data_IF_736627074162
#
_entry.id   IF_736627074162
#
_cell.length_a   1.000
_cell.length_b   1.000
_cell.length_c   1.000
_cell.angle_alpha   90.00
_cell.angle_beta   90.00
_cell.angle_gamma   90.00
#
_symmetry.space_group_name_H-M   'P 1'
#
loop_
_entity.id
_entity.type
_entity.pdbx_description
1 polymer ?
#
# COMPACT_ATOMS: atom_id res chain seq x y z
N UNK A 1 82.35 -36.93 -3.88
CA UNK A 1 81.63 -35.50 -4.48
C UNK A 1 80.47 -35.14 -5.92
N UNK A 2 79.27 -35.97 -4.89
CA UNK A 2 78.12 -35.84 -5.91
C UNK A 2 76.53 -35.40 -4.80
N UNK A 3 76.86 -34.28 -4.49
CA UNK A 3 76.03 -32.76 -5.35
C UNK A 3 74.62 -32.87 -5.49
N UNK A 4 73.81 -32.77 -3.97
CA UNK A 4 72.35 -31.82 -4.26
C UNK A 4 71.67 -32.41 -5.26
N UNK A 5 70.47 -32.57 -5.40
CA UNK A 5 69.97 -32.69 -5.99
C UNK A 5 68.19 -33.67 -5.60
N UNK A 6 68.76 -34.26 -4.13
CA UNK A 6 67.43 -34.69 -3.03
C UNK A 6 66.53 -33.60 -3.12
N UNK A 7 66.30 -32.55 -3.19
CA UNK A 7 65.47 -30.88 -2.58
C UNK A 7 64.26 -30.97 -3.51
N UNK A 8 64.52 -30.79 -5.13
CA UNK A 8 63.68 -30.22 -6.08
C UNK A 8 62.72 -31.08 -6.53
N UNK A 9 62.04 -32.48 -5.89
CA UNK A 9 61.01 -33.48 -6.70
C UNK A 9 60.04 -34.02 -5.60
N UNK A 10 60.42 -33.72 -4.64
CA UNK A 10 59.05 -33.90 -3.73
C UNK A 10 58.07 -32.64 -2.82
N UNK A 11 58.32 -31.67 -3.29
CA UNK A 11 57.36 -30.78 -3.19
C UNK A 11 55.97 -30.27 -3.89
N UNK A 12 55.95 -30.71 -5.48
CA UNK A 12 55.22 -31.00 -6.63
C UNK A 12 53.99 -31.58 -7.25
N UNK A 13 53.39 -32.08 -6.01
CA UNK A 13 52.37 -32.64 -6.33
C UNK A 13 51.45 -33.32 -5.14
N UNK A 14 50.46 -32.26 -4.17
CA UNK A 14 49.83 -32.81 -3.47
C UNK A 14 48.96 -31.03 -2.82
N UNK A 15 48.39 -30.46 -3.73
CA UNK A 15 47.72 -29.23 -3.74
C UNK A 15 46.19 -29.79 -3.93
N UNK A 16 45.54 -31.16 -3.52
CA UNK A 16 44.43 -31.26 -3.73
C UNK A 16 43.32 -30.52 -2.73
N UNK A 17 43.12 -29.29 -2.48
CA UNK A 17 42.48 -28.34 -2.07
C UNK A 17 41.24 -29.22 -2.61
N UNK A 18 40.92 -29.84 -0.99
CA UNK A 18 39.26 -30.39 -0.93
C UNK A 18 38.96 -29.07 0.07
N UNK A 19 38.39 -28.69 -0.73
CA UNK A 19 36.99 -27.43 -0.76
C UNK A 19 36.28 -28.43 0.43
N UNK A 20 36.29 -27.92 1.39
CA UNK A 20 35.38 -28.07 2.48
C UNK A 20 34.05 -27.28 2.58
N UNK A 21 33.27 -27.07 1.39
CA UNK A 21 32.09 -26.68 2.09
C UNK A 21 31.78 -27.05 3.31
N UNK A 22 31.90 -25.92 4.16
CA UNK A 22 31.20 -25.74 5.60
C UNK A 22 29.83 -25.07 5.26
N UNK A 23 29.07 -26.33 4.92
CA UNK A 23 27.37 -25.98 5.50
C UNK A 23 27.17 -25.59 6.69
N UNK A 24 28.13 -23.98 6.98
CA UNK A 24 27.57 -23.58 8.00
C UNK A 24 26.00 -23.37 7.93
N UNK A 25 25.23 -24.21 8.64
CA UNK A 25 24.12 -23.98 8.99
C UNK A 25 23.90 -22.86 10.11
N UNK A 26 23.70 -22.13 8.86
CA UNK A 26 23.43 -20.54 9.88
C UNK A 26 22.30 -20.70 10.83
N UNK A 27 22.24 -20.93 11.76
CA UNK A 27 21.37 -20.99 12.58
C UNK A 27 21.22 -19.78 13.22
N UNK A 28 19.75 -19.20 12.83
CA UNK A 28 19.16 -17.76 13.21
C UNK A 28 20.08 -17.57 14.35
N UNK A 29 20.46 -16.77 14.28
CA UNK A 29 21.46 -15.55 15.17
C UNK A 29 20.29 -14.51 15.22
N UNK A 30 20.12 -14.57 16.38
CA UNK A 30 18.99 -13.53 17.40
C UNK A 30 20.24 -12.19 17.25
N UNK A 31 19.30 -11.06 16.79
CA UNK A 31 20.29 -9.57 16.42
C UNK A 31 20.39 -9.10 18.04
N UNK A 32 21.32 -8.82 18.56
CA UNK A 32 22.26 -7.66 19.50
C UNK A 32 23.05 -7.25 19.43
N UNK A 33 23.37 -5.75 20.62
CA UNK A 33 24.79 -4.99 20.11
C UNK A 33 24.35 -3.79 19.01
N UNK A 34 22.96 -3.85 18.61
CA UNK A 34 22.82 -2.69 18.05
C UNK A 34 21.94 -1.14 18.71
N UNK A 35 22.78 -1.07 19.35
CA UNK A 35 22.40 -0.14 20.33
C UNK A 35 22.41 1.43 20.43
N UNK A 36 22.81 1.84 19.01
CA UNK A 36 23.30 2.88 18.86
C UNK A 36 23.00 3.17 16.55
N UNK A 37 22.77 4.46 16.43
CA UNK A 37 22.82 4.84 15.11
C UNK A 37 23.80 4.28 14.41
N UNK A 38 25.12 4.13 15.31
CA UNK A 38 26.58 3.81 14.26
C UNK A 38 26.57 2.38 14.44
N UNK A 39 25.73 1.46 15.08
CA UNK A 39 25.53 -0.04 15.46
C UNK A 39 24.19 -0.84 14.80
N UNK A 40 23.62 0.27 14.03
CA UNK A 40 22.00 -0.04 13.74
C UNK A 40 22.35 -1.36 12.66
N UNK A 41 21.46 -2.31 12.60
CA UNK A 41 21.57 -3.47 11.82
C UNK A 41 21.17 -3.50 10.88
N UNK A 42 21.97 -3.29 9.59
CA UNK A 42 21.11 -3.19 8.51
C UNK A 42 20.24 -4.51 7.71
N UNK A 43 19.05 -4.21 7.45
CA UNK A 43 17.91 -4.96 6.61
C UNK A 43 18.51 -4.84 5.38
N UNK A 44 18.82 -3.94 4.91
CA UNK A 44 18.70 -3.63 3.02
C UNK A 44 17.74 -2.70 2.88
N UNK A 45 17.70 -3.19 1.63
CA UNK A 45 16.26 -2.80 0.98
C UNK A 45 15.27 -4.05 1.17
N UNK A 46 14.33 -3.12 1.74
CA UNK A 46 13.01 -3.72 2.62
C UNK A 46 12.13 -5.06 2.12
N UNK A 47 11.68 -4.50 0.61
CA UNK A 47 11.01 -5.83 0.08
C UNK A 47 11.31 -7.29 0.11
N UNK A 48 10.20 -8.03 0.51
CA UNK A 48 10.40 -9.40 1.05
C UNK A 48 11.65 -9.41 2.29
N UNK A 49 12.31 -9.15 3.17
CA UNK A 49 12.85 -9.38 3.92
C UNK A 49 12.29 -9.90 5.21
N UNK A 50 12.96 -11.01 5.76
CA UNK A 50 13.01 -11.43 6.99
C UNK A 50 13.69 -10.73 7.90
N UNK A 51 12.97 -10.52 9.25
CA UNK A 51 14.07 -9.56 10.04
C UNK A 51 13.80 -10.95 11.16
N UNK A 52 15.10 -11.11 11.43
CA UNK A 52 15.15 -12.22 12.69
C UNK A 52 14.89 -11.59 14.06
N UNK A 53 14.37 -12.48 15.26
CA UNK A 53 13.88 -11.71 16.35
C UNK A 53 15.27 -11.33 16.88
N UNK A 54 15.11 -9.51 17.75
CA UNK A 54 16.04 -8.99 18.09
C UNK A 54 16.16 -9.29 19.85
N UNK A 55 17.22 -9.53 20.60
CA UNK A 55 16.76 -9.25 21.82
C UNK A 55 17.63 -8.33 21.98
N UNK A 56 16.96 -7.35 22.51
CA UNK A 56 17.62 -6.14 23.66
C UNK A 56 17.35 -6.59 24.99
N UNK A 57 18.95 -6.70 25.38
CA UNK A 57 19.62 -6.74 26.61
C UNK A 57 19.20 -5.75 28.16
N UNK A 58 18.71 -6.88 28.93
CA UNK A 58 18.70 -6.28 30.46
C UNK A 58 19.81 -5.11 30.43
N UNK A 59 18.85 -3.57 30.66
CA UNK A 59 20.12 -2.28 30.42
C UNK A 59 20.37 -1.48 29.10
N UNK A 60 20.37 -2.29 28.07
CA UNK A 60 19.75 -1.60 26.78
C UNK A 60 18.71 -0.85 26.36
N UNK A 61 18.59 0.06 26.90
CA UNK A 61 17.52 1.37 26.25
C UNK A 61 16.64 1.27 24.94
N UNK A 62 17.89 1.20 23.85
CA UNK A 62 17.15 1.17 22.55
C UNK A 62 17.98 0.19 21.76
N UNK A 63 17.22 -0.44 20.92
CA UNK A 63 17.65 -1.19 19.61
C UNK A 63 17.71 -0.73 18.60
N UNK A 64 18.26 -0.24 16.97
CA UNK A 64 18.94 0.46 16.03
C UNK A 64 18.81 -0.41 14.53
N UNK A 65 17.84 -0.38 13.55
CA UNK A 65 17.47 -0.91 12.45
C UNK A 65 18.12 -0.05 11.27
N UNK A 66 18.73 0.04 10.47
CA UNK A 66 18.56 0.41 8.91
C UNK A 66 17.87 -0.11 7.80
N UNK A 67 17.16 0.25 7.18
CA UNK A 67 16.62 0.03 5.62
C UNK A 67 16.38 0.71 4.55
N UNK A 68 16.44 0.43 3.36
CA UNK A 68 16.21 1.36 2.26
C UNK A 68 15.00 1.30 1.52
N UNK A 69 14.71 2.01 1.45
CA UNK A 69 13.22 1.77 0.16
C UNK A 69 13.55 3.27 -1.05
N UNK A 70 12.88 2.65 -2.26
CA UNK A 70 12.58 3.72 -3.24
C UNK A 70 11.86 4.46 -3.63
N UNK A 71 11.85 5.88 -4.45
CA UNK A 71 11.27 6.49 -4.55
C UNK A 71 9.62 5.89 -5.07
N UNK A 72 8.58 6.49 -3.98
CA UNK A 72 7.55 6.50 -4.34
C UNK A 72 6.87 5.08 -3.48
N UNK A 73 7.54 4.43 -3.07
CA UNK A 73 7.13 3.41 -1.90
C UNK A 73 6.81 3.89 -0.66
N UNK A 74 5.74 3.70 -0.27
CA UNK A 74 5.31 3.89 1.04
C UNK A 74 5.01 3.01 2.19
N UNK A 75 5.72 2.70 2.70
CA UNK A 75 5.60 1.23 3.98
C UNK A 75 5.44 1.98 5.67
N UNK A 76 5.17 0.85 6.11
CA UNK A 76 5.17 0.71 7.53
C UNK A 76 6.11 -0.14 8.29
N UNK A 77 6.71 0.30 9.30
CA UNK A 77 7.80 -0.56 9.99
C UNK A 77 6.68 -0.70 11.20
N UNK A 78 6.61 -2.28 11.50
CA UNK A 78 5.92 -2.86 12.40
C UNK A 78 6.95 -3.52 13.63
N UNK A 79 6.70 -3.67 14.91
CA UNK A 79 7.72 -4.37 15.85
C UNK A 79 6.04 -4.83 16.97
N UNK A 80 6.38 -6.18 16.82
CA UNK A 80 5.38 -7.65 17.61
C UNK A 80 5.78 -6.38 19.23
N UNK A 81 4.74 -6.44 20.15
CA UNK A 81 4.56 -5.99 21.53
C UNK A 81 3.85 -6.95 22.08
N UNK A 82 4.70 -6.96 23.54
CA UNK A 82 3.83 -7.73 24.59
C UNK A 82 3.33 -7.09 25.55
N UNK A 83 2.44 -7.37 26.42
CA UNK A 83 1.78 -6.60 27.49
C UNK A 83 2.96 -5.84 28.60
N UNK A 84 3.77 -6.70 28.85
CA UNK A 84 4.76 -6.55 29.75
C UNK A 84 5.87 -4.81 29.17
N UNK A 85 5.88 -5.35 27.69
CA UNK A 85 6.64 -3.61 27.24
C UNK A 85 6.36 -2.56 27.64
N UNK A 86 5.55 -2.17 28.66
CA UNK A 86 5.02 -1.07 28.72
C UNK A 86 6.03 0.52 28.08
N UNK A 87 5.45 1.32 27.86
CA UNK A 87 6.17 2.50 26.95
C UNK A 87 7.52 2.05 25.95
N UNK A 88 7.18 0.86 25.51
CA UNK A 88 7.75 0.45 24.44
C UNK A 88 7.49 1.25 23.41
N UNK A 89 8.34 1.71 22.07
CA UNK A 89 7.82 2.95 21.11
C UNK A 89 8.96 2.42 20.10
N UNK A 90 8.16 2.77 18.71
CA UNK A 90 9.16 2.74 17.24
C UNK A 90 9.04 3.80 16.99
N UNK A 91 10.33 4.44 16.55
CA UNK A 91 10.59 5.76 15.67
C UNK A 91 11.37 5.50 14.54
N UNK A 92 11.09 6.31 13.48
CA UNK A 92 11.59 6.15 11.75
C UNK A 92 12.12 7.53 11.97
N UNK A 93 13.65 7.48 11.28
CA UNK A 93 14.37 8.70 11.32
C UNK A 93 15.13 8.43 9.53
N UNK A 94 15.25 9.48 9.31
CA UNK A 94 15.83 9.57 7.95
C UNK A 94 17.15 9.14 8.04
N UNK A 95 18.08 9.52 6.54
CA UNK A 95 19.40 9.64 6.59
C UNK A 95 20.18 10.34 7.40
N UNK A 96 19.72 11.41 8.06
CA UNK A 96 20.10 12.58 8.31
C UNK A 96 19.93 12.85 10.27
N UNK A 97 19.58 11.39 10.55
CA UNK A 97 18.87 11.53 11.66
C UNK A 97 18.02 12.11 12.46
N UNK A 98 17.16 13.18 11.30
CA UNK A 98 15.50 13.62 11.51
C UNK A 98 14.48 12.57 11.69
N UNK A 99 14.05 13.06 12.60
CA UNK A 99 12.56 11.77 12.71
C UNK A 99 11.54 12.13 11.73
N UNK A 100 11.07 11.11 11.08
CA UNK A 100 10.12 10.56 10.53
C UNK A 100 8.46 10.31 10.85
N UNK A 101 8.74 9.45 11.62
CA UNK A 101 7.67 9.45 12.37
C UNK A 101 7.73 8.09 13.29
N UNK A 102 6.65 8.32 14.21
CA UNK A 102 6.54 7.18 15.70
C UNK A 102 5.57 6.69 15.77
N UNK A 103 5.43 5.64 16.76
CA UNK A 103 4.43 4.78 17.11
C UNK A 103 4.74 4.51 18.79
N UNK A 104 3.48 4.99 19.23
CA UNK A 104 3.37 4.28 20.74
C UNK A 104 1.34 3.50 20.70
N UNK A 105 0.90 3.44 19.86
CA UNK A 105 -0.11 2.78 20.35
C UNK A 105 -0.28 1.23 19.67
N UNK A 106 -0.96 0.93 20.17
CA UNK A 106 -0.70 -0.59 20.55
C UNK A 106 -1.95 -1.19 19.59
N UNK A 107 -1.70 -1.85 18.61
CA UNK A 107 -2.59 -2.25 17.74
C UNK A 107 -3.09 -3.42 18.19
N UNK A 108 -4.00 -4.11 18.08
CA UNK A 108 -4.66 -4.85 18.91
C UNK A 108 -4.21 -6.08 19.68
N UNK A 109 -4.56 -5.08 20.89
CA UNK A 109 -4.01 -5.30 22.30
C UNK A 109 -4.32 -6.22 22.79
N UNK A 110 -3.87 -7.22 23.75
CA UNK A 110 -4.20 -8.08 24.64
C UNK A 110 -4.24 -9.69 23.63
N UNK A 111 -3.89 -9.30 22.28
CA UNK A 111 -3.61 -10.45 21.56
C UNK A 111 -2.50 -10.69 21.07
N UNK A 112 -2.07 -12.38 20.75
CA UNK A 112 -0.92 -12.75 20.10
C UNK A 112 -0.32 -12.33 18.89
N UNK A 113 -1.02 -11.36 18.55
CA UNK A 113 -0.72 -10.08 17.24
C UNK A 113 -0.21 -8.74 17.68
N UNK A 114 -0.37 -8.58 18.93
CA UNK A 114 -0.20 -7.18 18.92
C UNK A 114 0.96 -6.79 18.26
N UNK A 115 0.54 -5.10 18.60
CA UNK A 115 2.35 -4.88 17.81
C UNK A 115 2.60 -2.93 17.74
N UNK A 116 3.40 -2.06 17.15
CA UNK A 116 3.27 -1.15 17.05
C UNK A 116 4.11 -0.82 16.17
N UNK A 117 3.48 0.40 15.37
CA UNK A 117 4.11 0.57 13.73
C UNK A 117 4.50 2.25 13.74
N UNK A 118 5.52 2.73 13.05
CA UNK A 118 5.76 3.79 12.35
C UNK A 118 5.75 3.92 11.01
N UNK A 119 5.55 5.33 10.61
CA UNK A 119 5.43 5.24 8.73
C UNK A 119 7.04 5.68 8.45
N UNK A 120 7.01 5.24 6.48
CA UNK A 120 8.22 5.83 6.03
C UNK A 120 7.67 5.78 4.35
N UNK A 121 8.11 7.43 4.42
CA UNK A 121 7.70 7.50 2.89
C UNK A 121 8.80 7.85 1.73
N UNK A 122 9.35 7.22 1.25
CA UNK A 122 10.69 7.57 0.11
C UNK A 122 10.38 8.44 -0.81
N UNK A 123 11.12 9.38 -0.86
CA UNK A 123 11.23 10.27 -1.64
C UNK A 123 12.11 10.44 -2.86
N UNK A 124 12.86 9.76 -2.49
CA UNK A 124 14.09 9.57 -3.49
C UNK A 124 14.87 8.21 -4.22
N UNK A 125 15.66 7.95 -5.03
CA UNK A 125 15.78 6.94 -5.47
C UNK A 125 16.29 5.29 -4.77
N UNK A 126 16.79 6.03 -3.83
CA UNK A 126 17.06 5.31 -2.53
C UNK A 126 17.47 5.80 -1.31
N UNK A 127 16.41 5.73 -0.43
CA UNK A 127 16.23 6.59 0.96
C UNK A 127 16.74 5.45 2.35
N UNK A 128 17.44 6.09 2.83
CA UNK A 128 17.47 5.01 3.80
C UNK A 128 17.53 5.63 4.69
N UNK A 129 16.73 5.04 5.48
CA UNK A 129 15.42 4.72 6.84
C UNK A 129 16.52 4.29 8.38
N UNK A 130 16.00 5.11 9.29
CA UNK A 130 16.94 4.27 10.55
C UNK A 130 15.52 3.60 11.23
N UNK A 131 15.61 2.65 12.01
CA UNK A 131 14.50 2.37 12.81
C UNK A 131 15.10 2.38 14.51
N UNK A 132 14.54 3.16 15.41
CA UNK A 132 14.92 3.00 16.43
C UNK A 132 13.62 2.41 17.38
N UNK A 133 13.67 1.27 18.31
CA UNK A 133 12.77 0.29 19.25
C UNK A 133 13.40 0.95 20.35
N UNK A 134 12.46 1.78 21.45
CA UNK A 134 12.93 1.83 22.77
C UNK A 134 12.04 1.20 23.79
N UNK A 135 12.70 0.80 24.91
CA UNK A 135 12.07 -0.37 25.62
C UNK A 135 11.17 0.21 26.48
N UNK A 136 11.23 1.79 26.86
CA UNK A 136 9.99 2.43 27.93
C UNK A 136 10.34 1.78 29.55
N UNK A 137 9.36 1.28 30.01
CA UNK A 137 9.63 1.00 31.39
C UNK A 137 9.85 -0.35 31.83
N UNK A 138 10.08 -1.49 30.99
CA UNK A 138 10.36 -2.44 31.44
C UNK A 138 11.41 -2.89 31.45
N UNK A 139 11.98 -3.82 32.48
CA UNK A 139 12.95 -4.42 33.37
C UNK A 139 12.83 -5.71 32.36
N UNK A 140 14.93 -6.26 31.96
CA UNK A 140 14.45 -7.33 32.01
C UNK A 140 15.16 -7.37 30.16
N UNK A 141 15.20 -9.02 29.58
CA UNK A 141 15.65 -9.17 28.75
C UNK A 141 14.27 -8.85 27.60
N UNK A 142 14.62 -7.76 26.23
CA UNK A 142 13.09 -7.57 25.76
C UNK A 142 13.23 -8.65 24.02
N UNK A 143 12.47 -8.92 23.87
CA UNK A 143 12.36 -10.12 22.80
C UNK A 143 11.39 -9.29 21.29
N UNK A 144 11.92 -9.00 20.47
CA UNK A 144 10.73 -8.55 19.59
C UNK A 144 10.92 -8.89 18.15
N UNK A 145 10.39 -8.54 17.29
CA UNK A 145 10.81 -9.07 15.49
C UNK A 145 9.80 -7.95 14.92
N UNK A 146 10.77 -7.12 14.06
CA UNK A 146 10.29 -6.46 13.12
C UNK A 146 9.70 -7.13 11.56
N UNK A 147 8.92 -6.20 11.09
CA UNK A 147 8.44 -6.62 9.53
C UNK A 147 7.75 -5.56 9.06
N UNK A 148 8.73 -5.53 7.80
CA UNK A 148 8.31 -4.20 6.85
C UNK A 148 7.47 -4.37 6.36
N UNK A 149 6.03 -3.72 5.47
CA UNK A 149 5.04 -3.96 4.74
C UNK A 149 4.42 -2.55 4.25
N UNK A 150 3.97 -3.35 2.56
CA UNK A 150 3.63 -1.94 2.19
C UNK A 150 2.17 -1.25 2.70
N UNK A 151 2.62 0.70 2.51
CA UNK A 151 1.02 0.59 3.63
C UNK A 151 0.20 1.29 2.34
N UNK A 152 0.46 1.28 1.26
CA UNK A 152 -0.90 1.78 0.16
C UNK A 152 -1.09 0.21 -0.17
N UNK A 153 -2.54 0.13 -0.12
CA UNK A 153 -3.11 -0.90 -1.33
C UNK A 153 -4.27 -0.43 -1.95
N UNK A 154 -4.47 -1.76 -3.19
CA UNK A 154 -5.15 -1.19 -3.99
C UNK A 154 -6.59 -1.76 -3.78
N UNK A 155 -7.59 -1.42 -4.12
CA UNK A 155 -8.83 -2.78 -3.92
C UNK A 155 -9.61 -2.00 -5.19
N UNK A 156 -10.88 -2.32 -5.09
CA UNK A 156 -12.22 -2.54 -5.95
C UNK A 156 -13.22 -3.18 -5.41
N UNK A 157 -14.46 -2.00 -6.12
CA UNK A 157 -16.11 -2.29 -5.91
C UNK A 157 -16.84 -1.83 -7.03
N UNK A 158 -17.77 -2.87 -6.93
CA UNK A 158 -18.79 -2.31 -7.79
C UNK A 158 -20.15 -2.03 -6.92
N UNK A 159 -20.61 -1.10 -7.51
CA UNK A 159 -21.88 -0.24 -6.86
C UNK A 159 -23.15 -0.27 -7.98
N UNK A 160 -24.37 -0.93 -7.11
CA UNK A 160 -25.50 -1.01 -8.47
C UNK A 160 -26.34 0.62 -7.93
N UNK A 161 -26.60 1.61 -8.91
CA UNK A 161 -27.35 2.88 -8.67
C UNK A 161 -28.82 2.07 -8.58
N UNK A 162 -29.48 3.17 -7.61
CA UNK A 162 -31.27 2.82 -7.87
C UNK A 162 -31.80 3.85 -8.30
N UNK A 163 -32.58 3.08 -9.13
CA UNK A 163 -33.94 3.64 -10.18
C UNK A 163 -33.25 3.32 -11.52
N UNK A 164 -34.19 4.23 -12.67
CA UNK A 164 -33.72 4.03 -14.01
C UNK A 164 -33.66 5.68 -14.06
N UNK A 165 -32.49 5.99 -15.46
CA UNK A 165 -32.70 7.33 -15.82
C UNK A 165 -33.27 6.74 -16.96
N UNK A 166 -34.22 8.31 -17.36
CA UNK A 166 -34.42 8.12 -17.99
C UNK A 166 -34.39 9.74 -18.66
N UNK A 167 -34.68 9.45 -20.52
CA UNK A 167 -34.21 10.70 -21.31
C UNK A 167 -35.03 10.20 -22.44
N UNK A 168 -36.03 11.69 -22.59
CA UNK A 168 -37.25 11.96 -23.56
C UNK A 168 -36.42 11.95 -25.01
N UNK A 169 -35.25 11.78 -25.33
CA UNK A 169 -34.70 12.08 -26.68
C UNK A 169 -34.03 13.26 -26.96
N UNK A 170 -33.53 13.75 -27.81
CA UNK A 170 -33.27 15.21 -28.28
C UNK A 170 -34.15 15.41 -29.62
N UNK A 171 -35.13 15.58 -28.76
CA UNK A 171 -36.21 16.17 -30.04
C UNK A 171 -36.49 17.92 -30.64
N UNK A 172 -35.51 18.60 -29.97
CA UNK A 172 -35.08 19.83 -30.73
C UNK A 172 -34.06 19.70 -31.36
N UNK A 173 -33.35 18.49 -31.86
CA UNK A 173 -32.37 18.31 -32.28
C UNK A 173 -30.56 19.23 -32.55
N UNK A 174 -30.60 19.62 -30.27
CA UNK A 174 -29.64 20.03 -29.90
C UNK A 174 -28.26 19.78 -30.39
N UNK A 175 -27.10 20.44 -30.78
CA UNK A 175 -26.05 19.37 -31.13
C UNK A 175 -25.36 19.54 -29.57
N UNK A 176 -25.77 19.33 -28.60
CA UNK A 176 -25.34 19.25 -27.18
C UNK A 176 -25.95 18.24 -26.85
N UNK A 177 -26.93 17.35 -27.17
CA UNK A 177 -28.13 16.44 -26.54
C UNK A 177 -28.86 17.24 -26.14
N UNK A 178 -29.68 15.38 -25.40
CA UNK A 178 -30.57 15.68 -24.06
C UNK A 178 -29.78 14.95 -23.00
N UNK A 179 -29.57 15.31 -21.98
CA UNK A 179 -29.58 14.41 -20.80
C UNK A 179 -30.88 13.94 -20.23
N UNK A 180 -30.82 12.85 -19.89
CA UNK A 180 -31.51 11.89 -18.65
C UNK A 180 -31.37 12.42 -17.37
N UNK A 181 -32.75 12.07 -16.86
CA UNK A 181 -33.06 12.26 -15.34
C UNK A 181 -31.63 11.94 -14.38
N UNK A 182 -31.11 12.23 -13.44
CA UNK A 182 -29.92 11.93 -12.28
C UNK A 182 -30.76 10.30 -11.26
N UNK A 183 -29.80 9.25 -11.22
CA UNK A 183 -29.57 8.55 -10.51
C UNK A 183 -28.59 8.20 -9.69
N UNK A 184 -29.07 7.64 -8.11
CA UNK A 184 -27.42 8.25 -7.20
C UNK A 184 -27.58 6.87 -6.32
N UNK A 185 -26.34 6.77 -6.14
CA UNK A 185 -25.36 5.62 -4.89
C UNK A 185 -24.96 6.44 -4.10
N UNK A 186 -25.17 5.94 -2.86
CA UNK A 186 -24.64 5.97 -1.31
C UNK A 186 -23.71 5.50 -1.04
N UNK A 187 -22.60 5.85 -1.28
CA UNK A 187 -20.77 4.99 -0.43
C UNK A 187 -20.59 5.67 0.77
N UNK A 188 -21.41 6.14 1.43
CA UNK A 188 -21.06 6.90 2.64
C UNK A 188 -21.26 6.67 3.82
N UNK A 189 -21.72 5.85 3.93
CA UNK A 189 -21.62 4.48 5.48
C UNK A 189 -21.12 3.19 4.60
N UNK A 190 -20.53 2.74 3.29
CA UNK A 190 -20.55 1.49 2.92
C UNK A 190 -19.67 1.23 3.46
N UNK A 191 -19.93 0.05 4.23
CA UNK A 191 -18.96 -0.63 5.30
C UNK A 191 -17.72 -1.69 4.20
N UNK A 192 -17.76 -2.17 3.00
CA UNK A 192 -16.80 -2.36 2.37
C UNK A 192 -15.80 -1.81 1.88
N UNK A 193 -15.57 -0.74 1.62
CA UNK A 193 -15.03 0.70 1.19
C UNK A 193 -13.66 1.05 2.43
N UNK A 194 -12.91 0.79 2.28
CA UNK A 194 -11.80 1.08 3.66
C UNK A 194 -11.81 2.53 3.63
N UNK A 195 -11.25 3.00 5.09
CA UNK A 195 -11.40 4.42 5.27
C UNK A 195 -10.75 5.46 4.56
N UNK A 196 -10.90 6.19 3.80
CA UNK A 196 -9.90 7.33 3.37
C UNK A 196 -9.57 6.95 2.00
N UNK A 197 -10.07 5.39 1.35
CA UNK A 197 -9.86 5.13 -0.15
C UNK A 197 -10.18 6.41 -0.68
N UNK A 198 -9.21 6.28 -2.13
CA UNK A 198 -9.33 7.35 -2.66
C UNK A 198 -9.00 6.76 -4.56
N UNK A 199 -10.45 6.79 -5.30
CA UNK A 199 -10.39 6.71 -6.27
C UNK A 199 -9.06 6.84 -7.49
N UNK A 200 -8.89 5.47 -7.86
CA UNK A 200 -7.68 5.53 -8.74
C UNK A 200 -8.44 4.93 -10.36
N UNK A 201 -9.44 4.87 -10.46
CA UNK A 201 -9.99 4.64 -11.96
C UNK A 201 -12.01 4.12 -11.71
N UNK A 202 -12.89 4.91 -12.64
CA UNK A 202 -14.41 4.74 -12.54
C UNK A 202 -14.51 4.17 -13.92
N UNK A 203 -15.30 3.14 -13.79
CA UNK A 203 -16.07 2.72 -15.21
C UNK A 203 -17.64 2.42 -14.84
N UNK A 204 -18.77 2.90 -15.49
CA UNK A 204 -19.89 2.30 -15.51
C UNK A 204 -20.25 1.15 -16.85
N UNK A 205 -21.53 0.85 -16.33
CA UNK A 205 -22.06 -0.33 -16.98
C UNK A 205 -23.65 -0.43 -16.75
N UNK A 206 -24.61 -0.29 -17.74
CA UNK A 206 -25.49 -0.10 -18.31
C UNK A 206 -26.51 -1.41 -19.04
N UNK A 207 -28.31 -1.39 -19.01
CA UNK A 207 -28.72 -1.44 -19.80
C UNK A 207 -29.57 -0.37 -20.75
N UNK A 208 -29.51 -0.06 -21.61
CA UNK A 208 -30.50 0.77 -22.39
C UNK A 208 -31.50 0.14 -23.51
N UNK A 209 -32.39 0.65 -23.28
CA UNK A 209 -33.93 0.49 -23.61
C UNK A 209 -34.12 1.54 -24.49
N UNK A 210 -34.71 1.77 -25.73
CA UNK A 210 -34.34 0.77 -26.93
C UNK A 210 -32.83 1.52 -26.84
N UNK A 211 -31.63 0.17 -26.80
CA UNK A 211 -30.03 0.71 -27.31
C UNK A 211 -30.39 1.54 -28.50
N UNK A 212 -29.64 2.65 -28.32
CA UNK A 212 -29.20 3.82 -29.12
C UNK A 212 -28.01 4.38 -28.95
N UNK A 213 -27.24 4.40 -30.64
CA UNK A 213 -26.11 4.91 -30.47
C UNK A 213 -25.71 6.44 -30.54
N UNK A 214 -24.98 7.03 -30.10
CA UNK A 214 -24.50 8.45 -29.91
C UNK A 214 -24.92 8.65 -28.33
N UNK A 215 -25.15 7.66 -27.55
CA UNK A 215 -25.13 7.83 -26.04
C UNK A 215 -23.69 8.04 -25.49
N UNK A 216 -23.92 9.05 -24.49
CA UNK A 216 -22.73 9.31 -23.52
C UNK A 216 -22.69 9.30 -21.83
N UNK A 217 -21.96 8.09 -21.57
CA UNK A 217 -22.84 7.91 -19.91
C UNK A 217 -21.56 9.24 -18.90
N UNK A 218 -22.38 9.73 -17.85
CA UNK A 218 -22.10 10.42 -17.05
C UNK A 218 -21.95 10.19 -15.86
N UNK A 219 -21.21 10.43 -14.91
CA UNK A 219 -20.50 10.30 -13.61
C UNK A 219 -20.65 12.06 -12.97
N UNK A 220 -20.63 11.90 -11.81
CA UNK A 220 -20.54 12.85 -10.63
C UNK A 220 -20.13 12.69 -8.88
N UNK A 221 -19.45 12.48 -8.68
CA UNK A 221 -19.50 12.48 -7.29
C UNK A 221 -19.76 14.23 -6.27
N UNK A 222 -20.21 13.41 -5.14
CA UNK A 222 -20.93 14.75 -4.15
C UNK A 222 -19.58 15.60 -3.67
N UNK A 223 -18.18 15.51 -3.77
CA UNK A 223 -16.97 15.82 -3.44
C UNK A 223 -17.08 17.07 -3.95
N UNK A 224 -16.51 17.10 -5.12
CA UNK A 224 -16.89 18.36 -6.13
C UNK A 224 -18.42 18.56 -6.95
N UNK A 225 -18.91 18.12 -7.12
CA UNK A 225 -20.38 18.26 -8.01
C UNK A 225 -19.59 18.52 -9.48
N UNK A 226 -18.69 17.56 -9.88
CA UNK A 226 -18.32 18.15 -11.27
C UNK A 226 -18.88 17.05 -12.31
N UNK A 227 -19.35 17.21 -13.61
CA UNK A 227 -19.97 15.82 -14.38
C UNK A 227 -18.84 15.27 -14.96
N UNK A 228 -17.77 14.58 -14.76
CA UNK A 228 -17.15 13.36 -15.60
C UNK A 228 -18.08 12.72 -17.34
N UNK A 229 -17.36 13.16 -18.31
CA UNK A 229 -18.21 12.44 -19.16
C UNK A 229 -17.35 11.29 -19.46
N UNK A 230 -17.62 10.17 -20.04
CA UNK A 230 -17.04 9.11 -20.62
C UNK A 230 -16.15 9.17 -21.78
N UNK A 231 -15.02 8.68 -22.06
CA UNK A 231 -14.24 8.82 -22.96
C UNK A 231 -14.91 8.65 -24.39
N UNK A 232 -15.78 7.82 -24.36
CA UNK A 232 -16.59 6.94 -25.93
C UNK A 232 -17.62 7.40 -25.64
N UNK A 233 -18.44 7.42 -26.87
CA UNK A 233 -19.90 6.78 -26.35
C UNK A 233 -20.28 5.55 -26.91
N UNK A 234 -21.17 4.76 -25.57
CA UNK A 234 -21.74 3.63 -25.98
C UNK A 234 -23.43 3.74 -25.02
N UNK A 235 -23.94 3.06 -25.41
CA UNK A 235 -25.58 3.18 -24.68
C UNK A 235 -25.27 2.07 -23.69
N UNK A 236 -24.25 0.95 -23.21
CA UNK A 236 -23.78 0.19 -22.09
C UNK A 236 -22.92 0.47 -21.06
N UNK A 237 -22.00 1.20 -21.66
CA UNK A 237 -20.91 1.43 -20.69
C UNK A 237 -20.20 2.81 -20.92
N UNK A 238 -19.70 3.23 -19.44
CA UNK A 238 -18.41 4.23 -19.48
C UNK A 238 -17.26 4.08 -19.02
N UNK A 239 -16.37 4.99 -19.53
CA UNK A 239 -14.91 4.60 -18.73
C UNK A 239 -14.26 6.15 -18.57
N UNK A 240 -14.04 6.83 -17.85
CA UNK A 240 -13.71 7.90 -17.58
C UNK A 240 -12.20 8.81 -17.01
N UNK A 241 -11.88 9.57 -17.39
CA UNK A 241 -10.68 10.31 -17.51
C UNK A 241 -10.80 10.56 -15.73
N UNK A 242 -10.53 9.67 -14.91
CA UNK A 242 -10.41 9.80 -13.54
C UNK A 242 -9.31 8.88 -13.22
N UNK A 243 -8.36 9.42 -12.51
CA UNK A 243 -7.48 8.98 -11.64
C UNK A 243 -6.80 9.16 -10.23
N UNK A 244 -5.87 8.79 -9.45
CA UNK A 244 -5.33 9.21 -8.26
C UNK A 244 -5.28 10.32 -8.84
N UNK A 245 -4.56 11.28 -9.29
CA UNK A 245 -4.35 12.56 -9.38
C UNK A 245 -5.60 13.60 -9.14
N UNK A 246 -6.69 13.10 -8.93
CA UNK A 246 -8.10 13.79 -9.03
C UNK A 246 -8.66 14.30 -7.36
N UNK A 247 -7.47 12.91 -6.74
CA UNK A 247 -8.12 13.24 -5.30
C UNK A 247 -9.42 12.60 -4.80
N UNK A 248 -10.01 12.10 -5.30
CA UNK A 248 -11.56 11.90 -5.19
C UNK A 248 -11.61 11.10 -4.25
N UNK A 249 -12.51 11.40 -2.90
CA UNK A 249 -12.80 10.14 -2.07
C UNK A 249 -13.98 8.46 -2.82
N UNK A 250 -13.88 7.72 -2.26
CA UNK A 250 -14.87 6.60 -3.09
C UNK A 250 -16.24 6.71 -1.60
N UNK A 251 -16.41 6.58 -0.93
CA UNK A 251 -17.21 6.95 0.22
C UNK A 251 -17.80 8.23 0.25
N UNK A 252 -18.35 8.44 -1.39
CA UNK A 252 -19.39 9.81 -1.33
C UNK A 252 -20.67 9.18 -1.72
N UNK A 253 -21.75 10.02 -2.13
CA UNK A 253 -22.54 10.11 -2.92
C UNK A 253 -22.28 10.01 -4.64
N UNK A 254 -22.20 8.74 -5.36
CA UNK A 254 -22.34 9.28 -6.78
C UNK A 254 -23.61 9.10 -7.73
N UNK A 255 -23.81 10.36 -8.86
CA UNK A 255 -24.60 10.56 -9.20
C UNK A 255 -24.18 10.11 -10.95
N UNK A 256 -25.49 9.42 -11.52
CA UNK A 256 -25.14 8.90 -12.77
C UNK A 256 -26.21 9.65 -13.64
N UNK A 257 -25.99 9.84 -14.93
CA UNK A 257 -26.75 10.53 -15.64
C UNK A 257 -26.30 10.16 -17.22
N UNK A 258 -27.00 10.17 -18.73
CA UNK A 258 -26.71 9.76 -19.56
C UNK A 258 -26.98 10.59 -20.65
N UNK A 259 -25.79 11.58 -21.65
CA UNK A 259 -26.84 12.14 -22.87
C UNK A 259 -26.81 11.65 -23.50
N UNK A 260 -27.94 11.94 -24.73
CA UNK A 260 -27.70 11.02 -25.94
C UNK A 260 -28.42 12.71 -27.47
N UNK A 261 -27.93 12.45 -28.51
CA UNK A 261 -27.95 12.90 -29.45
C UNK A 261 -29.53 12.52 -30.04
N UNK A 262 -29.64 11.03 -30.21
CA UNK A 262 -31.26 10.46 -30.51
C UNK A 262 -31.88 10.96 -29.74
N UNK A 263 -33.06 11.25 -31.16
CA UNK A 263 -34.45 11.88 -30.79
C UNK A 263 -35.38 11.11 -30.07
N UNK A 264 -35.22 9.40 -30.21
CA UNK A 264 -36.05 8.58 -29.84
C UNK A 264 -35.85 8.88 -27.88
N UNK A 265 -36.92 8.71 -27.28
CA UNK A 265 -37.03 8.35 -26.11
C UNK A 265 -36.43 6.88 -25.68
N UNK A 266 -35.41 6.94 -24.33
CA UNK A 266 -34.81 5.63 -24.03
C UNK A 266 -34.58 6.48 -21.99
N UNK A 267 -34.45 4.38 -21.65
CA UNK A 267 -34.31 4.24 -20.33
C UNK A 267 -32.73 3.45 -20.34
N UNK A 268 -32.17 3.94 -18.57
CA UNK A 268 -30.89 2.90 -18.33
C UNK A 268 -31.48 2.46 -17.08
N UNK A 269 -31.04 1.48 -17.19
CA UNK A 269 -31.27 0.32 -16.46
C UNK A 269 -30.59 -0.03 -15.72
N UNK A 270 -30.20 -0.96 -14.35
CA UNK A 270 -28.91 -1.50 -14.27
C UNK A 270 -27.92 -0.89 -13.97
N UNK A 271 -27.85 0.20 -13.78
CA UNK A 271 -26.39 0.72 -13.94
C UNK A 271 -25.95 0.60 -12.71
N UNK A 272 -24.43 0.02 -13.14
CA UNK A 272 -23.43 -0.27 -12.10
C UNK A 272 -22.14 0.76 -12.34
N UNK A 273 -21.71 1.31 -10.85
CA UNK A 273 -20.42 1.82 -11.38
C UNK A 273 -19.14 0.70 -10.50
N UNK A 274 -18.34 0.61 -11.17
CA UNK A 274 -16.75 -0.31 -10.67
C UNK A 274 -16.34 0.58 -10.06
N UNK A 275 -15.66 1.07 -9.26
CA UNK A 275 -14.53 2.00 -8.82
C UNK A 275 -13.43 1.56 -8.10
N UNK A 276 -12.64 1.32 -9.12
CA UNK A 276 -11.07 0.84 -8.54
C UNK A 276 -10.13 1.96 -7.75
N UNK A 277 -9.57 1.55 -6.53
CA UNK A 277 -8.88 2.62 -5.04
C UNK A 277 -7.67 2.09 -5.11
N UNK A 278 -7.12 3.55 -4.14
CA UNK A 278 -6.20 3.29 -3.39
C UNK A 278 -6.51 3.34 -2.10
N UNK A 279 -6.16 2.68 -0.79
CA UNK A 279 -5.84 3.44 0.71
C UNK A 279 -4.84 3.15 1.49
N UNK A 280 -4.64 3.84 2.23
CA UNK A 280 -3.66 3.29 3.67
C UNK A 280 -4.19 2.70 4.32
N UNK A 281 -3.35 1.44 4.78
CA UNK A 281 -3.56 0.26 5.62
C UNK A 281 -3.19 0.54 6.77
N UNK A 282 -2.58 1.61 7.22
CA UNK A 282 -2.53 2.05 8.76
C UNK A 282 -3.69 3.06 9.38
N UNK A 283 -3.77 3.27 8.28
CA UNK A 283 -5.60 4.17 8.65
C UNK A 283 -6.71 3.11 9.07
N UNK A 284 -6.99 1.88 9.11
CA UNK A 284 -7.66 1.09 9.27
C UNK A 284 -7.33 0.07 10.43
N UNK A 285 -6.25 0.64 11.30
CA UNK A 285 -5.81 0.34 12.51
C UNK A 285 -6.70 0.71 13.87
#
# INVERSE_FOLDING_TARGET
MVKKWLIQFAVMLSVLSTFTYSASAVGVTAITGNNSFDTAMPIGYWKYKNIDTTILEAGQDEAYFTFTANKGEKVYMRSTYQSAYTGMKIEIYDKNRIPVSQGTEVINPNTFSSFIYANADAQNTTDTFYVKVSRGTYTGNMYFTLSIEDRIKSGSGTFQFSGVAENKGNTSLSPSGSDSSVIKVDLTNQSGIPRDAIVTRVQTTATQTPSQGNTRHLIMTSENNEWSRALVNSSTSGSYDISLSDQLSVAKVWSFKYNTLATARSTMSNVKAKIDYEYDVTKQF
#
